data_IF_461332803591
#
_entry.id   IF_461332803591
#
_cell.length_a   1.000
_cell.length_b   1.000
_cell.length_c   1.000
_cell.angle_alpha   90.00
_cell.angle_beta   90.00
_cell.angle_gamma   90.00
#
_symmetry.space_group_name_H-M   'P 1'
#
loop_
_entity.id
_entity.type
_entity.pdbx_description
1 polymer ?
#
# COMPACT_ATOMS: atom_id res chain seq x y z
N UNK A 1 -9.22 22.77 -5.27
CA UNK A 1 -9.83 21.40 -5.30
C UNK A 1 -9.23 20.64 -5.15
N UNK A 2 -9.00 19.55 -4.64
CA UNK A 2 -8.42 18.55 -4.69
C UNK A 2 -8.79 17.65 -5.66
N UNK A 3 -7.72 17.13 -6.01
CA UNK A 3 -7.08 16.40 -7.26
C UNK A 3 -7.37 14.91 -6.13
N UNK A 4 -8.52 14.76 -5.44
CA UNK A 4 -8.25 13.58 -4.61
C UNK A 4 -8.37 12.55 -5.42
N UNK A 5 -7.05 11.48 -5.39
CA UNK A 5 -6.88 10.77 -6.40
C UNK A 5 -5.72 10.99 -6.84
N UNK A 6 -4.93 11.40 -7.30
CA UNK A 6 -4.05 11.85 -8.08
C UNK A 6 -2.98 11.40 -6.65
N UNK A 7 -1.76 10.54 -6.60
CA UNK A 7 -0.69 10.76 -6.09
C UNK A 7 0.45 10.72 -6.29
N UNK A 8 1.26 11.52 -5.74
CA UNK A 8 2.50 12.17 -6.50
C UNK A 8 3.31 10.45 -6.57
N UNK A 9 4.11 10.65 -7.27
CA UNK A 9 5.11 9.16 -7.99
C UNK A 9 5.93 9.09 -5.40
N UNK A 10 6.65 10.14 -5.31
CA UNK A 10 6.85 9.98 -3.88
C UNK A 10 5.81 9.56 -3.22
N UNK A 11 4.55 9.74 -3.28
CA UNK A 11 3.41 8.84 -2.07
C UNK A 11 3.42 7.56 -2.40
N UNK A 12 3.36 7.25 -3.96
CA UNK A 12 3.07 5.69 -4.40
C UNK A 12 4.25 5.22 -3.45
N UNK A 13 4.95 5.52 -3.95
CA UNK A 13 6.79 4.55 -3.11
C UNK A 13 6.59 4.74 -1.74
N UNK A 14 5.85 5.13 -1.20
CA UNK A 14 5.76 5.60 0.26
C UNK A 14 4.75 4.55 0.83
N UNK A 15 3.82 4.71 -0.35
CA UNK A 15 2.15 3.25 -0.16
C UNK A 15 3.20 2.35 -0.09
N UNK A 16 4.17 1.78 -1.00
CA UNK A 16 4.71 0.58 -0.81
C UNK A 16 5.75 -0.13 0.10
N UNK A 17 6.28 1.00 0.78
CA UNK A 17 7.02 0.59 1.94
C UNK A 17 6.26 0.90 3.21
N UNK A 18 5.49 1.71 3.25
CA UNK A 18 4.17 1.45 4.64
C UNK A 18 3.48 -0.05 4.52
N UNK A 19 3.14 -0.72 3.36
CA UNK A 19 2.20 -1.72 3.30
C UNK A 19 3.03 -2.64 2.96
N UNK A 20 3.68 -2.56 2.34
CA UNK A 20 4.55 -4.06 2.01
C UNK A 20 5.98 -4.10 2.93
N UNK A 21 5.52 -5.43 3.98
CA UNK A 21 6.63 -5.26 4.97
C UNK A 21 7.16 -6.99 4.35
N UNK A 22 8.21 -7.03 5.87
CA UNK A 22 8.84 -8.15 5.79
C UNK A 22 7.82 -9.16 6.62
N UNK A 23 7.90 -10.63 6.67
CA UNK A 23 7.13 -11.36 7.10
C UNK A 23 6.63 -11.08 8.93
N UNK A 24 7.85 -10.29 9.20
CA UNK A 24 7.96 -9.87 10.99
C UNK A 24 7.44 -8.48 10.73
N UNK A 25 6.72 -8.18 9.71
CA UNK A 25 6.24 -7.07 9.66
C UNK A 25 6.87 -5.57 9.86
N UNK A 26 8.04 -5.97 9.81
CA UNK A 26 9.27 -5.10 10.02
C UNK A 26 8.99 -4.52 8.61
N UNK A 27 9.33 -2.83 8.33
CA UNK A 27 9.47 -2.03 6.93
C UNK A 27 10.97 -2.37 6.55
N UNK A 28 11.18 -2.94 5.28
CA UNK A 28 12.30 -2.63 4.76
C UNK A 28 13.06 -1.46 4.62
N UNK A 29 14.45 -1.52 4.37
CA UNK A 29 15.17 -0.52 4.48
C UNK A 29 15.32 0.34 3.33
N UNK A 30 15.99 1.37 3.00
CA UNK A 30 16.28 1.64 1.50
C UNK A 30 17.38 0.51 1.27
N UNK A 31 18.79 0.56 1.79
CA UNK A 31 19.56 0.18 1.80
C UNK A 31 19.22 -1.44 1.10
N UNK A 32 18.43 -2.26 1.74
CA UNK A 32 17.82 -3.33 1.39
C UNK A 32 17.35 -3.27 -0.20
N UNK A 33 16.49 -2.47 -0.12
CA UNK A 33 15.54 -2.18 -1.54
C UNK A 33 16.45 -1.65 -2.38
N UNK A 34 17.68 -0.73 -2.72
CA UNK A 34 18.34 -0.31 -3.16
C UNK A 34 18.90 -1.56 -3.75
N UNK A 35 19.79 -2.20 -3.13
CA UNK A 35 20.25 -3.67 -3.30
C UNK A 35 19.97 -4.28 -4.03
N UNK A 36 18.71 -4.81 -3.61
CA UNK A 36 17.92 -5.62 -4.37
C UNK A 36 17.60 -4.94 -6.09
N UNK A 37 17.66 -3.52 -6.22
CA UNK A 37 17.17 -2.93 -7.51
C UNK A 37 18.67 -3.19 -8.23
N UNK A 38 19.82 -2.97 -7.90
CA UNK A 38 20.70 -3.35 -8.59
C UNK A 38 21.18 -4.30 -8.81
N UNK A 39 20.90 -5.46 -7.78
CA UNK A 39 21.25 -6.60 -8.61
C UNK A 39 20.12 -7.12 -9.59
N UNK A 40 18.80 -6.81 -9.65
CA UNK A 40 17.87 -7.31 -10.76
C UNK A 40 18.26 -6.16 -12.07
N UNK A 41 18.61 -5.55 -11.96
CA UNK A 41 18.51 -4.22 -12.95
C UNK A 41 19.50 -3.89 -13.62
N UNK A 42 21.21 -4.64 -12.60
CA UNK A 42 22.18 -4.02 -13.33
C UNK A 42 22.56 -2.40 -13.31
N UNK A 43 21.93 -1.90 -13.06
CA UNK A 43 21.67 -0.30 -13.12
C UNK A 43 22.29 0.29 -11.52
N UNK A 44 22.51 1.22 -11.53
CA UNK A 44 23.29 2.48 -10.53
C UNK A 44 21.40 2.48 -9.93
N UNK A 45 21.86 2.01 -8.41
CA UNK A 45 20.92 2.33 -7.77
C UNK A 45 20.80 2.53 -6.28
N UNK A 46 21.26 3.47 -5.86
CA UNK A 46 21.93 3.82 -4.46
C UNK A 46 20.49 4.17 -3.38
N UNK A 47 21.09 4.25 -2.14
CA UNK A 47 19.76 3.66 -0.81
C UNK A 47 19.76 5.40 -1.23
N UNK A 48 20.69 6.57 -1.18
CA UNK A 48 20.64 8.10 -0.92
C UNK A 48 19.12 8.49 -2.57
N UNK A 49 19.97 7.56 -3.32
CA UNK A 49 18.68 7.87 -4.64
C UNK A 49 17.66 7.78 -4.10
N UNK A 50 17.22 6.58 -3.88
CA UNK A 50 15.68 6.11 -3.66
C UNK A 50 15.17 6.79 -2.20
N UNK A 51 15.85 7.47 -1.39
CA UNK A 51 15.18 8.24 -0.22
C UNK A 51 14.85 9.82 -0.78
N UNK A 52 15.48 9.88 -1.96
CA UNK A 52 15.30 11.99 -2.72
C UNK A 52 13.80 11.07 -4.11
N UNK A 53 13.87 9.71 -4.12
CA UNK A 53 12.14 9.82 -4.85
C UNK A 53 11.50 9.49 -3.50
N UNK A 54 11.41 9.06 -2.45
CA UNK A 54 10.86 8.53 -1.35
C UNK A 54 10.39 9.84 -0.66
N UNK A 55 11.19 10.96 -0.71
CA UNK A 55 10.93 11.85 -0.14
C UNK A 55 10.34 13.86 -1.05
N UNK A 56 10.20 12.98 -2.58
CA UNK A 56 9.80 13.82 -3.66
C UNK A 56 10.98 14.56 -3.88
N UNK A 57 12.24 14.59 -3.55
CA UNK A 57 13.33 15.20 -4.34
C UNK A 57 14.05 15.13 -5.51
N UNK A 58 13.70 14.03 -5.55
CA UNK A 58 13.63 13.41 -6.96
C UNK A 58 12.31 12.80 -7.71
N UNK A 59 11.79 13.22 -9.03
CA UNK A 59 10.65 12.83 -9.52
C UNK A 59 10.78 12.00 -10.76
N UNK A 60 11.85 12.12 -11.28
CA UNK A 60 11.71 11.61 -12.68
C UNK A 60 12.87 10.04 -12.73
N UNK A 61 12.64 9.07 -12.55
CA UNK A 61 13.56 8.14 -12.46
C UNK A 61 13.60 7.49 -13.60
N UNK A 62 14.49 6.62 -14.28
CA UNK A 62 14.23 6.38 -15.35
C UNK A 62 13.11 4.96 -15.24
N UNK A 63 12.90 4.56 -16.06
CA UNK A 63 11.79 3.14 -16.70
C UNK A 63 12.89 2.05 -15.90
N UNK A 64 13.89 1.82 -16.29
CA UNK A 64 14.17 0.59 -16.02
C UNK A 64 14.56 0.69 -13.60
N UNK A 65 14.70 2.08 -13.48
CA UNK A 65 14.36 2.12 -11.89
C UNK A 65 13.17 1.47 -11.87
N UNK A 66 11.72 2.10 -12.44
CA UNK A 66 11.12 1.99 -11.98
C UNK A 66 10.19 0.70 -12.13
N UNK A 67 10.81 -0.24 -12.83
CA UNK A 67 10.21 -1.66 -13.18
C UNK A 67 11.11 -2.67 -12.07
N UNK A 68 12.48 -1.91 -11.82
CA UNK A 68 13.14 -2.50 -10.63
C UNK A 68 12.59 -2.33 -9.01
N UNK A 69 12.12 -1.25 -8.91
CA UNK A 69 11.03 -1.29 -7.93
C UNK A 69 9.71 -2.20 -7.82
N UNK A 70 8.98 -1.85 -9.18
CA UNK A 70 8.21 -2.90 -9.48
C UNK A 70 7.96 -3.82 -9.04
N UNK A 71 9.43 -4.98 -9.76
CA UNK A 71 9.69 -6.40 -9.93
C UNK A 71 9.65 -6.14 -7.61
N UNK A 72 10.77 -4.84 -7.18
CA UNK A 72 10.85 -5.87 -5.70
C UNK A 72 9.43 -5.89 -5.01
N UNK A 73 8.80 -4.86 -5.20
CA UNK A 73 7.25 -5.18 -4.22
C UNK A 73 6.14 -5.45 -4.65
N UNK A 74 6.43 -6.51 -6.37
CA UNK A 74 5.41 -7.44 -6.98
C UNK A 74 4.04 -6.59 -7.16
N UNK A 75 4.57 -5.42 -7.87
CA UNK A 75 3.47 -4.84 -8.29
C UNK A 75 3.56 -4.42 -10.18
N UNK A 76 3.08 -3.74 -10.22
CA UNK A 76 3.03 -3.83 -12.19
C UNK A 76 3.56 -2.40 -12.20
N UNK A 77 4.33 -2.41 -13.27
CA UNK A 77 5.40 -0.82 -13.22
C UNK A 77 3.86 0.51 -13.40
N UNK A 78 3.23 0.43 -13.37
CA UNK A 78 1.83 1.32 -14.50
C UNK A 78 1.26 1.70 -12.58
N UNK A 79 1.76 0.62 -12.25
CA UNK A 79 1.37 1.51 -10.65
C UNK A 79 1.85 2.75 -9.75
N UNK A 80 3.19 3.18 -10.73
CA UNK A 80 3.49 4.30 -10.55
C UNK A 80 3.31 5.70 -11.28
N UNK A 81 2.68 5.33 -12.80
CA UNK A 81 2.43 5.83 -13.55
C UNK A 81 0.51 6.17 -13.57
N UNK A 82 -0.24 5.31 -13.32
CA UNK A 82 -1.38 4.84 -13.91
C UNK A 82 -2.22 5.10 -12.68
N UNK A 83 -2.77 6.13 -12.69
CA UNK A 83 -3.90 6.54 -10.86
C UNK A 83 -4.99 4.92 -11.02
N UNK A 84 -5.70 4.95 -12.18
CA UNK A 84 -6.60 4.06 -12.09
C UNK A 84 -5.91 2.66 -11.37
N UNK A 85 -4.96 2.35 -11.98
CA UNK A 85 -4.30 0.65 -11.64
C UNK A 85 -3.26 1.00 -10.23
N UNK A 86 -2.66 2.26 -9.83
CA UNK A 86 -2.46 2.39 -8.89
C UNK A 86 -3.69 2.57 -6.96
N UNK A 87 -4.73 2.69 -7.69
CA UNK A 87 -5.85 2.70 -6.63
C UNK A 87 -6.41 1.34 -6.58
N UNK A 88 -5.95 0.60 -7.89
CA UNK A 88 -6.69 -0.98 -7.26
C UNK A 88 -5.15 -1.26 -6.67
N UNK A 89 -3.91 -1.52 -7.55
CA UNK A 89 -3.70 -2.04 -6.22
C UNK A 89 -3.12 -1.90 -5.06
N UNK A 90 -3.35 -0.91 -4.88
CA UNK A 90 -2.98 -0.33 -3.36
C UNK A 90 -4.61 -0.85 -2.83
N UNK A 91 -5.73 -0.87 -2.96
CA UNK A 91 -6.88 -2.12 -2.41
C UNK A 91 -6.34 -2.97 -2.04
N UNK A 92 -5.94 -3.95 -3.14
CA UNK A 92 -5.45 -5.20 -3.66
C UNK A 92 -4.31 -5.73 -2.16
N UNK A 93 -3.22 -4.71 -1.95
CA UNK A 93 -2.38 -4.67 -0.84
C UNK A 93 -2.80 -4.69 0.61
N UNK A 94 -3.52 -3.50 0.72
CA UNK A 94 -4.55 -3.69 2.14
C UNK A 94 -5.43 -4.82 2.18
N UNK A 95 -5.86 -5.51 1.36
CA UNK A 95 -6.18 -6.32 1.56
C UNK A 95 -5.64 -7.91 2.05
N UNK A 96 -4.66 -7.59 1.33
CA UNK A 96 -3.78 -8.77 1.66
C UNK A 96 -3.04 -8.95 3.14
N UNK A 97 -2.75 -7.14 3.47
CA UNK A 97 -2.02 -6.64 4.64
C UNK A 97 -3.25 -7.05 5.55
N UNK A 98 -4.25 -6.59 5.71
CA UNK A 98 -5.61 -6.72 6.21
C UNK A 98 -5.80 -8.39 6.41
N UNK A 99 -5.57 -8.70 5.47
CA UNK A 99 -5.46 -10.53 6.25
C UNK A 99 -4.78 -11.29 6.87
N UNK A 100 -3.51 -10.96 7.16
CA UNK A 100 -2.28 -11.17 7.88
C UNK A 100 -2.66 -11.17 9.63
N UNK A 101 -3.66 -10.12 9.53
CA UNK A 101 -4.37 -10.05 11.14
C UNK A 101 -4.97 -11.35 11.40
N UNK A 102 -5.12 -12.32 12.47
CA UNK A 102 -5.58 -13.59 12.94
C UNK A 102 -7.34 -13.06 12.94
N UNK A 103 -7.33 -12.08 13.21
CA UNK A 103 -8.87 -11.73 13.68
C UNK A 103 -9.15 -11.14 12.54
N UNK A 104 -8.96 -10.79 11.96
CA UNK A 104 -9.41 -10.39 10.58
C UNK A 104 -10.01 -11.51 9.56
N UNK A 105 -8.74 -12.27 9.54
CA UNK A 105 -8.96 -13.56 8.67
C UNK A 105 -9.79 -14.39 9.17
N UNK A 106 -10.16 -14.68 10.76
CA UNK A 106 -11.36 -15.24 11.11
C UNK A 106 -12.39 -14.67 10.95
N UNK A 107 -12.81 -13.39 10.59
CA UNK A 107 -14.35 -13.00 10.39
C UNK A 107 -14.49 -13.38 8.77
N UNK A 108 -13.33 -12.80 8.17
CA UNK A 108 -13.16 -13.06 6.30
C UNK A 108 -13.49 -14.29 6.02
N UNK A 109 -13.26 -15.42 6.82
CA UNK A 109 -13.88 -16.56 6.47
C UNK A 109 -15.10 -17.14 6.89
N UNK A 110 -15.44 -16.53 8.38
CA UNK A 110 -16.77 -17.02 8.55
C UNK A 110 -17.81 -15.90 7.17
N UNK A 111 -17.20 -15.05 6.98
CA UNK A 111 -18.35 -14.27 6.32
C UNK A 111 -18.39 -15.00 4.74
N UNK A 112 -17.62 -15.88 4.80
CA UNK A 112 -17.36 -16.44 3.27
C UNK A 112 -18.80 -17.44 2.91
N UNK A 113 -19.60 -17.82 4.28
CA UNK A 113 -20.33 -18.73 4.13
C UNK A 113 -21.65 -17.67 4.10
N UNK A 114 -21.64 -16.78 4.38
CA UNK A 114 -23.01 -16.05 4.23
C UNK A 114 -23.90 -15.82 3.15
N UNK A 115 -25.21 -15.34 2.87
CA UNK A 115 -25.43 -15.10 1.74
C UNK A 115 -25.65 -13.84 1.26
N UNK A 116 -25.61 -13.51 0.12
CA UNK A 116 -25.29 -12.11 -0.22
C UNK A 116 -25.83 -10.93 0.90
N UNK A 117 -27.34 -11.20 0.72
CA UNK A 117 -28.23 -10.67 2.27
C UNK A 117 -27.46 -10.63 3.31
N UNK A 118 -26.86 -11.44 3.86
CA UNK A 118 -26.52 -11.52 5.09
C UNK A 118 -24.70 -10.72 4.86
N UNK A 119 -23.94 -10.78 3.33
CA UNK A 119 -23.30 -10.05 3.52
C UNK A 119 -23.00 -8.65 3.85
N UNK A 120 -24.24 -8.18 3.37
CA UNK A 120 -25.09 -7.31 2.76
C UNK A 120 -25.32 -6.21 4.73
N UNK A 121 -25.70 -7.23 5.52
CA UNK A 121 -25.87 -6.66 7.23
C UNK A 121 -24.39 -6.74 7.60
N UNK A 122 -23.96 -7.68 6.91
CA UNK A 122 -22.55 -7.28 7.71
C UNK A 122 -21.82 -6.00 7.45
N UNK A 123 -21.78 -5.80 6.26
CA UNK A 123 -21.33 -4.48 5.87
C UNK A 123 -21.89 -3.15 6.29
N UNK A 124 -23.17 -3.26 6.75
CA UNK A 124 -23.57 -2.10 7.42
C UNK A 124 -23.76 -2.07 8.72
N UNK A 125 -23.31 -3.34 9.05
CA UNK A 125 -22.72 -3.18 10.75
C UNK A 125 -21.11 -2.84 10.79
N UNK A 126 -20.37 -3.20 10.10
CA UNK A 126 -18.96 -2.41 9.99
C UNK A 126 -18.85 -0.76 9.90
N UNK A 127 -19.76 -0.69 8.86
CA UNK A 127 -19.76 0.87 8.71
C UNK A 127 -20.42 1.47 10.02
N UNK A 128 -21.43 1.17 10.30
CA UNK A 128 -21.85 1.47 11.92
C UNK A 128 -20.50 1.64 13.24
N UNK A 129 -20.17 0.35 12.97
CA UNK A 129 -19.16 0.38 14.14
C UNK A 129 -17.85 1.46 13.73
N UNK A 130 -17.44 1.26 12.51
CA UNK A 130 -16.25 2.01 12.03
C UNK A 130 -17.48 4.39 12.23
N UNK A 131 -18.12 4.14 12.06
CA UNK A 131 -18.76 5.71 12.19
C UNK A 131 -18.28 5.68 13.97
N UNK A 132 -18.90 4.71 14.44
CA UNK A 132 -18.86 5.14 16.12
C UNK A 132 -17.56 5.84 16.79
N UNK A 133 -16.62 4.61 16.07
CA UNK A 133 -14.87 4.82 16.49
C UNK A 133 -14.53 6.00 16.19
N UNK A 134 -15.04 6.25 14.62
CA UNK A 134 -14.27 7.48 14.40
C UNK A 134 -15.09 8.71 15.17
N UNK A 135 -15.97 9.08 15.82
CA UNK A 135 -16.84 9.54 16.97
C UNK A 135 -16.20 9.84 17.72
N UNK A 136 -15.72 8.68 18.33
CA UNK A 136 -14.81 8.43 19.98
C UNK A 136 -13.64 8.87 19.84
N UNK A 137 -12.80 9.30 18.44
CA UNK A 137 -11.92 9.56 18.61
C UNK A 137 -11.48 10.74 18.55
N UNK A 138 -12.65 11.24 17.73
CA UNK A 138 -12.51 13.08 17.38
C UNK A 138 -13.64 13.49 19.05
N UNK A 139 -14.28 12.77 19.64
CA UNK A 139 -14.10 13.81 21.36
C UNK A 139 -12.91 13.41 21.59
N UNK A 140 -11.72 12.76 21.74
CA UNK A 140 -10.69 12.56 22.78
C UNK A 140 -10.00 13.63 22.42
N UNK A 141 -10.24 14.05 20.96
CA UNK A 141 -9.19 15.48 20.96
C UNK A 141 -9.65 17.09 21.58
N UNK A 142 -10.66 17.02 21.96
CA UNK A 142 -10.62 17.98 22.85
C UNK A 142 -10.73 18.26 23.87
#
# INVERSE_FOLDING_TARGET
MSEAGTQSLAERIETLFRTVRRPDRSAYSNEEVARACRESSGETFSATYLWQLRTGRRDNPTKRHLEALAAFFQVPVAYFFDDAESGRIAEEIALLSAMRDAGVRDVALRAVSLSPDGLGTVRDLIDSIARREAERRGSTRR
#
